data_IF_126279304429
#
_entry.id   IF_126279304429
#
_cell.length_a   1.000
_cell.length_b   1.000
_cell.length_c   1.000
_cell.angle_alpha   90.00
_cell.angle_beta   90.00
_cell.angle_gamma   90.00
#
_symmetry.space_group_name_H-M   'P 1'
#
loop_
_entity.id
_entity.type
_entity.pdbx_description
1 polymer ?
#
# COMPACT_ATOMS: atom_id res chain seq x y z
N UNK A 1 15.02 21.01 0.33
CA UNK A 1 14.00 20.41 0.64
C UNK A 1 13.20 20.86 1.87
N UNK A 2 12.01 21.71 1.52
CA UNK A 2 11.63 22.70 2.89
C UNK A 2 11.07 21.14 3.67
N UNK A 3 11.32 21.25 4.71
CA UNK A 3 10.14 20.30 5.67
C UNK A 3 9.50 21.83 6.13
N UNK A 4 8.12 20.89 5.67
CA UNK A 4 7.42 21.85 6.21
C UNK A 4 7.05 21.51 7.99
N UNK A 5 7.11 22.07 8.75
CA UNK A 5 7.10 21.27 10.07
C UNK A 5 5.15 21.62 10.21
N UNK A 6 4.70 20.41 10.00
CA UNK A 6 3.03 19.93 9.98
C UNK A 6 2.80 20.66 11.57
N UNK A 7 3.16 21.41 12.61
CA UNK A 7 2.77 21.66 13.86
C UNK A 7 1.62 22.85 13.82
N UNK A 8 1.47 23.07 12.65
CA UNK A 8 0.55 24.18 12.60
C UNK A 8 -0.31 23.86 10.96
N UNK A 9 -1.17 23.00 10.52
CA UNK A 9 -1.89 22.96 9.69
C UNK A 9 -3.55 23.07 10.36
N UNK A 10 -3.65 24.89 9.67
CA UNK A 10 -4.80 25.47 9.98
C UNK A 10 -6.06 24.72 8.72
N UNK A 11 -6.88 24.45 9.70
CA UNK A 11 -7.80 23.63 9.35
C UNK A 11 -9.12 24.41 8.73
N UNK A 12 -9.01 23.84 7.24
CA UNK A 12 -9.76 24.77 5.94
C UNK A 12 -11.10 24.22 6.41
N UNK A 13 -12.08 25.28 6.25
CA UNK A 13 -13.56 25.21 6.90
C UNK A 13 -14.38 24.56 5.33
N UNK A 14 -15.13 23.39 5.18
CA UNK A 14 -15.62 22.85 4.82
C UNK A 14 -14.78 21.41 3.88
N UNK A 15 -13.75 21.23 4.27
CA UNK A 15 -13.11 20.49 4.05
C UNK A 15 -13.21 19.24 4.84
N UNK A 16 -13.39 17.83 4.51
CA UNK A 16 -13.18 16.84 5.48
C UNK A 16 -11.85 16.83 6.44
N UNK A 17 -11.87 16.13 7.29
CA UNK A 17 -11.24 15.78 8.59
C UNK A 17 -10.41 14.18 7.81
N UNK A 18 -9.51 14.06 7.26
CA UNK A 18 -8.70 12.86 6.76
C UNK A 18 -7.65 12.66 8.10
N UNK A 19 -7.42 11.65 8.65
CA UNK A 19 -6.66 10.99 9.13
C UNK A 19 -6.01 9.99 8.81
N UNK A 20 -4.44 9.99 8.04
CA UNK A 20 -3.87 9.43 7.26
C UNK A 20 -3.19 8.56 7.80
N UNK A 21 -2.93 7.33 7.49
CA UNK A 21 -1.91 5.93 8.35
C UNK A 21 -1.50 5.46 6.96
N UNK A 22 -0.03 5.71 7.30
CA UNK A 22 0.67 5.55 6.13
C UNK A 22 2.37 4.52 6.84
N UNK A 23 2.97 4.20 5.37
CA UNK A 23 4.13 4.09 5.83
C UNK A 23 4.90 5.21 5.26
N UNK A 24 6.03 5.53 5.45
CA UNK A 24 6.98 6.36 5.72
C UNK A 24 7.26 7.19 4.31
N UNK A 25 7.57 5.97 3.19
CA UNK A 25 7.49 5.97 2.08
C UNK A 25 6.55 6.29 0.98
N UNK A 26 5.43 6.60 2.15
CA UNK A 26 3.76 6.72 0.93
C UNK A 26 3.59 8.19 0.90
N UNK A 27 4.71 8.98 1.67
CA UNK A 27 4.49 10.77 1.99
C UNK A 27 3.76 11.40 0.90
N UNK A 28 3.90 11.26 -0.42
CA UNK A 28 3.26 11.84 -1.66
C UNK A 28 1.53 11.31 -1.52
N UNK A 29 1.01 10.62 -0.63
CA UNK A 29 -0.30 10.88 -0.94
C UNK A 29 -0.97 11.27 0.43
N UNK A 30 0.14 11.86 0.87
CA UNK A 30 -0.35 13.27 2.14
C UNK A 30 -0.15 14.77 1.28
N UNK A 31 0.39 14.49 -0.11
CA UNK A 31 0.46 16.00 -0.97
C UNK A 31 -0.82 16.23 -1.74
N UNK A 32 -1.09 14.36 -2.03
CA UNK A 32 -2.31 14.39 -2.57
C UNK A 32 -4.10 14.75 -2.15
N UNK A 33 -4.17 13.97 -0.97
CA UNK A 33 -4.96 14.00 -0.12
C UNK A 33 -5.23 15.59 0.58
N UNK A 34 -4.35 16.24 0.39
CA UNK A 34 -4.04 17.48 0.79
C UNK A 34 -4.53 18.64 0.06
N UNK A 35 -5.15 18.42 -1.19
CA UNK A 35 -5.99 19.30 -2.14
C UNK A 35 -6.91 19.24 -2.38
N UNK A 36 -7.85 18.19 -1.08
CA UNK A 36 -9.25 18.09 -1.16
C UNK A 36 -9.53 17.87 0.31
N UNK A 37 -8.99 18.17 1.36
CA UNK A 37 -8.82 17.62 2.68
C UNK A 37 -8.12 18.15 3.43
N UNK A 38 -8.63 18.09 5.02
CA UNK A 38 -7.57 18.86 6.54
C UNK A 38 -6.77 17.25 6.48
N UNK A 39 -5.45 17.17 6.30
CA UNK A 39 -4.94 15.57 6.44
C UNK A 39 -4.39 15.93 7.44
N UNK A 40 -4.38 14.54 8.31
CA UNK A 40 -3.26 14.78 9.42
C UNK A 40 -2.65 13.40 9.45
N UNK A 41 -1.25 13.17 9.12
CA UNK A 41 -0.54 12.01 8.50
C UNK A 41 -0.14 11.29 10.22
N UNK A 42 -0.01 9.95 9.74
CA UNK A 42 0.21 9.66 11.40
C UNK A 42 0.67 8.19 10.10
N UNK A 43 2.38 8.19 10.48
CA UNK A 43 3.21 7.22 10.18
C UNK A 43 3.68 6.06 11.04
N UNK A 44 3.96 4.85 10.70
CA UNK A 44 3.64 3.93 11.37
C UNK A 44 5.09 3.09 11.00
N UNK A 45 6.35 3.78 11.46
CA UNK A 45 7.65 3.01 11.59
C UNK A 45 7.57 1.50 11.54
N UNK A 46 8.40 1.29 10.82
CA UNK A 46 8.36 -0.24 11.07
C UNK A 46 9.29 -0.28 11.76
N UNK A 47 9.28 -0.63 13.22
CA UNK A 47 10.44 -1.53 14.08
C UNK A 47 10.82 -3.17 12.91
N UNK A 48 12.21 -3.40 12.48
CA UNK A 48 11.65 -4.90 12.09
C UNK A 48 11.54 -6.21 12.61
N UNK A 49 11.18 -6.11 13.80
CA UNK A 49 11.02 -7.28 14.54
C UNK A 49 9.63 -7.35 14.93
N UNK A 50 8.60 -6.18 15.17
CA UNK A 50 7.32 -5.83 15.40
C UNK A 50 6.96 -6.11 13.85
N UNK A 51 7.20 -5.55 12.58
CA UNK A 51 6.91 -5.91 11.15
C UNK A 51 6.86 -7.61 11.14
N UNK A 52 7.67 -7.91 11.54
CA UNK A 52 8.01 -9.61 11.42
C UNK A 52 7.31 -10.46 12.20
N UNK A 53 6.72 -10.10 13.19
CA UNK A 53 5.90 -11.15 14.09
C UNK A 53 4.48 -10.58 13.88
N UNK A 54 3.98 -9.49 13.00
CA UNK A 54 2.98 -9.13 12.79
C UNK A 54 2.46 -10.27 11.62
N UNK A 55 3.60 -10.62 10.89
CA UNK A 55 3.03 -11.15 9.02
C UNK A 55 3.36 -12.49 9.77
N UNK A 56 3.78 -13.03 11.17
CA UNK A 56 3.72 -14.65 10.89
C UNK A 56 2.40 -15.53 10.83
N UNK A 57 1.22 -14.89 11.44
CA UNK A 57 0.17 -15.42 11.62
C UNK A 57 -0.10 -15.86 9.74
N UNK A 58 0.11 -14.52 8.82
CA UNK A 58 -0.49 -14.73 7.86
C UNK A 58 1.13 -15.30 6.61
N UNK A 59 1.58 -15.45 7.41
CA UNK A 59 3.08 -16.69 6.64
C UNK A 59 2.61 -17.81 7.07
N UNK A 60 2.35 -18.30 8.15
CA UNK A 60 2.07 -19.71 8.47
C UNK A 60 0.78 -19.97 7.33
N UNK A 61 0.01 -19.16 7.61
CA UNK A 61 -1.59 -19.69 6.89
C UNK A 61 -1.41 -19.77 5.39
N UNK A 62 -0.18 -19.14 4.88
CA UNK A 62 -0.09 -19.16 3.18
C UNK A 62 0.98 -20.68 2.76
N UNK A 63 1.33 -20.88 3.92
CA UNK A 63 2.44 -21.99 3.92
C UNK A 63 1.67 -22.62 4.03
N UNK A 64 0.86 -23.14 5.03
CA UNK A 64 -0.39 -24.38 5.60
C UNK A 64 -2.04 -23.91 5.16
N UNK A 65 -1.75 -23.90 4.03
CA UNK A 65 -3.69 -23.65 3.97
C UNK A 65 -4.82 -24.29 4.62
N UNK A 66 -4.22 -25.38 5.51
CA UNK A 66 -5.22 -26.36 6.06
C UNK A 66 -5.42 -25.91 7.24
N UNK A 67 -4.48 -25.01 7.54
CA UNK A 67 -4.32 -24.88 9.25
C UNK A 67 -5.19 -23.75 9.73
N UNK A 68 -5.84 -24.04 10.69
CA UNK A 68 -7.16 -23.75 11.07
C UNK A 68 -7.69 -21.58 11.33
N UNK A 69 -7.95 -21.13 10.51
CA UNK A 69 -7.83 -19.99 10.59
C UNK A 69 -8.36 -19.01 11.79
N UNK A 70 -9.17 -19.82 12.55
CA UNK A 70 -9.28 -19.59 13.98
C UNK A 70 -7.94 -19.23 15.17
N UNK A 71 -7.18 -20.50 15.11
CA UNK A 71 -5.73 -20.69 15.76
C UNK A 71 -4.88 -19.43 15.30
N UNK A 72 -5.00 -19.18 14.35
CA UNK A 72 -3.85 -18.24 13.32
C UNK A 72 -4.47 -16.49 14.34
N UNK A 73 -5.87 -16.74 14.11
CA UNK A 73 -6.73 -15.47 14.01
C UNK A 73 -6.50 -15.41 16.32
N UNK A 74 -6.40 -16.06 16.55
CA UNK A 74 -5.97 -16.07 18.31
C UNK A 74 -4.67 -15.75 18.35
N UNK A 75 -3.70 -16.29 17.67
CA UNK A 75 -2.19 -15.94 17.30
C UNK A 75 -1.84 -14.66 17.12
N UNK A 76 -2.46 -14.33 16.37
CA UNK A 76 -2.40 -12.49 15.47
C UNK A 76 -2.86 -11.50 16.49
N UNK A 77 -4.18 -12.19 17.68
CA UNK A 77 -4.50 -11.12 18.24
C UNK A 77 -3.34 -10.50 19.62
N UNK A 78 -2.34 -11.96 19.68
CA UNK A 78 -1.53 -12.01 20.81
C UNK A 78 -0.46 -11.01 20.27
N UNK A 79 0.61 -11.88 19.19
CA UNK A 79 1.44 -11.53 18.81
C UNK A 79 1.04 -9.43 17.54
N UNK A 80 -0.25 -9.18 17.85
CA UNK A 80 -0.31 -7.85 16.85
C UNK A 80 -1.50 -7.54 17.66
N UNK A 81 -1.28 -7.31 19.01
CA UNK A 81 -2.07 -6.39 19.60
C UNK A 81 -2.69 -4.64 18.88
N UNK A 82 -3.90 -4.44 19.16
CA UNK A 82 -4.42 -3.30 18.99
C UNK A 82 -3.42 -1.90 19.46
N UNK A 83 -3.17 -1.35 17.79
CA UNK A 83 -2.15 0.08 18.31
C UNK A 83 -2.81 1.50 18.56
N UNK A 84 -2.89 1.69 19.48
CA UNK A 84 -3.25 3.06 19.75
C UNK A 84 -2.95 4.45 19.17
N UNK A 85 -3.33 4.76 18.64
CA UNK A 85 -2.91 6.24 18.00
C UNK A 85 -2.78 7.34 19.21
N UNK A 86 -1.69 8.13 18.29
CA UNK A 86 -1.60 9.68 19.43
C UNK A 86 -1.77 10.66 18.60
N UNK A 87 -2.85 11.40 18.33
CA UNK A 87 -2.95 12.14 17.43
C UNK A 87 -3.15 13.57 18.70
N UNK A 88 -2.37 14.85 18.42
CA UNK A 88 -2.38 15.85 19.36
C UNK A 88 -3.36 16.84 18.84
N UNK A 89 -3.40 16.95 17.49
CA UNK A 89 -4.01 18.59 16.93
C UNK A 89 -5.67 18.13 16.30
N UNK A 90 -6.12 17.14 16.20
CA UNK A 90 -7.74 16.81 16.07
C UNK A 90 -8.20 15.87 17.20
N UNK A 91 -9.36 16.52 17.32
CA UNK A 91 -10.35 15.10 18.40
C UNK A 91 -10.86 14.11 17.55
N UNK A 92 -10.66 12.46 18.13
CA UNK A 92 -11.53 11.24 17.30
C UNK A 92 -12.31 11.41 16.43
N UNK A 93 -13.53 12.39 17.22
CA UNK A 93 -14.96 12.63 16.77
C UNK A 93 -15.11 13.57 15.67
N UNK A 94 -14.43 14.04 15.54
CA UNK A 94 -14.01 15.67 14.25
C UNK A 94 -13.00 14.73 12.67
N UNK A 95 -13.12 13.49 13.11
CA UNK A 95 -12.16 13.04 12.09
C UNK A 95 -13.53 12.46 10.88
N UNK A 96 -13.37 13.03 9.73
CA UNK A 96 -14.60 11.97 8.41
C UNK A 96 -13.97 10.91 8.07
N UNK A 97 -12.95 10.52 7.94
CA UNK A 97 -12.16 9.59 7.17
C UNK A 97 -11.15 9.45 8.15
N UNK A 98 -10.93 7.63 8.28
CA UNK A 98 -9.65 7.38 8.48
C UNK A 98 -9.14 6.47 7.29
N UNK A 99 -7.94 6.62 6.76
CA UNK A 99 -7.45 6.29 5.55
C UNK A 99 -6.02 5.23 5.83
N UNK A 100 -6.48 3.79 5.86
CA UNK A 100 -5.01 3.23 5.79
C UNK A 100 -4.86 2.86 4.94
N UNK A 101 -3.18 2.74 4.40
CA UNK A 101 -2.78 2.36 3.01
C UNK A 101 -1.58 1.17 3.56
N UNK A 102 -1.67 0.04 2.78
CA UNK A 102 -0.74 -0.99 3.10
C UNK A 102 0.57 -0.23 2.57
N UNK A 103 1.62 -0.97 3.18
CA UNK A 103 2.23 -1.85 4.12
C UNK A 103 1.75 -1.47 5.27
N UNK A 104 0.94 -1.16 5.65
CA UNK A 104 0.38 -1.14 7.19
C UNK A 104 -0.13 -2.77 7.70
N UNK A 105 0.84 -3.10 8.31
CA UNK A 105 0.53 -4.43 8.40
C UNK A 105 0.32 -4.77 10.29
N UNK A 106 0.31 -3.55 11.16
CA UNK A 106 -0.57 -3.53 12.33
C UNK A 106 -1.61 -4.02 12.48
N UNK A 107 -2.23 -3.97 13.38
CA UNK A 107 -3.63 -3.70 13.98
C UNK A 107 -4.11 -2.48 14.41
N UNK A 108 -5.24 -1.49 13.92
CA UNK A 108 -5.18 -0.32 14.33
C UNK A 108 -6.60 -0.29 15.17
N UNK A 109 -6.40 0.36 16.71
CA UNK A 109 -7.88 0.29 17.33
C UNK A 109 -8.33 1.70 16.76
N UNK A 110 -9.76 0.97 15.96
CA UNK A 110 -9.90 2.45 15.25
C UNK A 110 -11.56 2.55 16.61
N UNK A 111 -11.36 1.89 16.86
CA UNK A 111 -13.00 2.32 18.17
C UNK A 111 -13.15 3.99 18.83
N UNK A 112 -12.48 5.02 18.99
CA UNK A 112 -12.42 6.06 18.65
C UNK A 112 -12.45 7.01 17.93
N UNK A 113 -12.74 6.74 16.63
CA UNK A 113 -13.45 7.18 15.55
C UNK A 113 -14.58 6.95 14.76
N UNK A 114 -15.93 7.17 15.89
CA UNK A 114 -16.93 6.57 15.62
C UNK A 114 -17.87 7.66 14.29
N UNK A 115 -17.48 8.95 14.09
CA UNK A 115 -17.89 9.55 13.03
C UNK A 115 -17.49 9.15 11.99
N UNK A 116 -16.13 8.17 11.61
CA UNK A 116 -15.62 8.19 10.65
C UNK A 116 -15.67 7.43 9.96
N UNK A 117 -15.69 7.15 8.44
CA UNK A 117 -15.48 5.72 7.78
C UNK A 117 -14.16 5.65 7.85
N UNK A 118 -13.69 4.14 7.73
CA UNK A 118 -12.67 3.40 8.16
C UNK A 118 -12.04 2.79 6.83
N UNK A 119 -11.53 3.48 6.13
CA UNK A 119 -11.01 2.64 4.94
C UNK A 119 -9.36 2.13 4.54
N UNK A 120 -9.15 1.04 4.22
CA UNK A 120 -8.32 0.12 3.98
C UNK A 120 -7.61 0.03 2.36
N UNK A 121 -6.60 0.35 1.88
CA UNK A 121 -6.44 0.10 0.78
C UNK A 121 -5.02 -0.53 0.45
N UNK A 122 -5.31 -1.98 0.32
CA UNK A 122 -4.87 -2.89 0.00
C UNK A 122 -4.01 -3.03 -1.24
N UNK A 123 -2.75 -2.76 -1.48
CA UNK A 123 -1.98 -2.77 -2.61
C UNK A 123 -1.34 -3.95 -3.06
N UNK A 124 -1.16 -4.59 -2.15
CA UNK A 124 -0.24 -5.92 -2.17
C UNK A 124 -0.65 -6.99 -2.10
N UNK A 125 -2.20 -7.29 -2.16
CA UNK A 125 -2.57 -8.61 -1.82
C UNK A 125 -2.62 -9.89 -2.92
N UNK A 126 -1.51 -9.32 -3.88
CA UNK A 126 -1.35 -10.42 -4.80
C UNK A 126 -0.71 -11.74 -4.19
N UNK A 127 0.15 -11.33 -3.28
CA UNK A 127 0.95 -12.64 -2.42
C UNK A 127 0.12 -13.36 -1.60
N UNK A 128 -0.24 -14.40 -1.13
CA UNK A 128 -0.85 -14.86 -0.09
C UNK A 128 -0.57 -14.97 0.87
N UNK A 129 0.58 -14.23 1.89
CA UNK A 129 0.81 -14.66 2.28
C UNK A 129 1.05 -12.56 2.74
N UNK A 130 0.74 -11.57 1.52
CA UNK A 130 -0.14 -10.61 2.21
C UNK A 130 -0.98 -9.96 2.32
N UNK A 131 -2.19 -11.15 1.71
CA UNK A 131 -3.40 -11.09 2.03
C UNK A 131 -3.50 -11.77 3.17
N UNK A 132 -3.16 -12.65 3.78
CA UNK A 132 -3.67 -13.40 4.94
C UNK A 132 -2.96 -12.50 6.00
N UNK A 133 -1.88 -11.65 5.93
CA UNK A 133 -1.40 -10.65 6.56
C UNK A 133 -2.50 -9.80 6.78
N UNK A 134 -2.90 -9.00 6.33
CA UNK A 134 -3.79 -7.88 6.25
C UNK A 134 -5.40 -8.52 6.34
N UNK A 135 -5.82 -9.87 6.46
CA UNK A 135 -6.98 -10.64 7.05
C UNK A 135 -6.37 -10.99 8.53
N UNK A 136 -5.79 -11.50 8.77
CA UNK A 136 -5.70 -12.09 10.56
C UNK A 136 -4.73 -11.01 11.17
N UNK A 137 -3.81 -10.67 10.57
CA UNK A 137 -3.05 -9.56 11.63
C UNK A 137 -3.66 -7.69 11.57
N UNK A 138 -3.50 -6.95 10.17
CA UNK A 138 -4.68 -5.68 10.02
C UNK A 138 -5.52 -5.95 10.15
N UNK A 139 -6.19 -6.94 10.42
CA UNK A 139 -7.79 -7.40 10.97
C UNK A 139 -8.68 -6.53 9.61
N UNK A 140 -8.42 -6.19 8.44
CA UNK A 140 -8.97 -5.58 7.08
C UNK A 140 -10.86 -5.56 7.29
N UNK A 141 -11.57 -6.53 8.43
CA UNK A 141 -12.51 -6.75 8.78
C UNK A 141 -12.95 -5.78 9.51
N UNK A 142 -12.15 -4.81 10.61
CA UNK A 142 -12.29 -4.07 11.14
C UNK A 142 -12.94 -3.12 10.68
N UNK A 143 -12.60 -2.59 9.54
CA UNK A 143 -12.77 -0.96 8.40
C UNK A 143 -13.91 -1.90 7.47
N UNK A 144 -14.99 -0.27 7.31
CA UNK A 144 -16.20 -0.17 6.64
C UNK A 144 -15.98 -0.11 4.75
N UNK A 145 -14.73 0.24 4.84
CA UNK A 145 -14.47 0.19 3.06
C UNK A 145 -12.92 -0.61 2.94
N UNK A 146 -13.00 -1.68 2.31
CA UNK A 146 -11.29 -2.16 1.89
C UNK A 146 -11.21 -1.55 0.33
N UNK A 147 -10.06 -1.14 -0.05
CA UNK A 147 -10.03 -0.89 -1.60
C UNK A 147 -8.70 -2.25 -1.95
N UNK A 148 -8.81 -2.35 -3.66
CA UNK A 148 -8.14 -3.29 -3.60
C UNK A 148 -7.44 -3.32 -4.85
N UNK A 149 -6.00 -3.06 -5.12
CA UNK A 149 -5.82 -2.29 -6.17
C UNK A 149 -5.84 -3.46 -7.60
N UNK A 150 -5.94 -4.59 -7.28
CA UNK A 150 -5.98 -5.50 -8.11
C UNK A 150 -6.98 -6.53 -8.35
N UNK A 151 -7.50 -5.82 -9.57
CA UNK A 151 -9.16 -6.54 -9.68
C UNK A 151 -9.46 -8.16 -9.75
N UNK A 152 -8.41 -8.85 -9.93
CA UNK A 152 -8.97 -10.11 -9.90
C UNK A 152 -8.54 -10.66 -8.04
N UNK A 153 -8.27 -9.71 -7.44
CA UNK A 153 -8.26 -10.45 -5.79
C UNK A 153 -9.23 -9.70 -5.15
N UNK A 154 -10.21 -8.74 -5.78
CA UNK A 154 -11.05 -8.18 -5.75
C UNK A 154 -12.29 -9.08 -4.50
N UNK A 155 -12.60 -10.38 -5.38
CA UNK A 155 -13.50 -11.56 -4.69
C UNK A 155 -13.09 -12.27 -3.67
N UNK A 156 -11.42 -12.43 -3.54
CA UNK A 156 -10.78 -13.33 -2.08
C UNK A 156 -11.57 -12.47 -0.94
N UNK A 157 -11.10 -10.72 -0.61
CA UNK A 157 -11.69 -10.26 0.15
C UNK A 157 -13.14 -10.29 0.87
N UNK A 158 -14.40 -10.26 -0.18
CA UNK A 158 -15.57 -10.15 -0.29
C UNK A 158 -16.13 -12.06 0.46
N UNK A 159 -15.33 -13.08 -0.06
CA UNK A 159 -15.29 -14.15 0.47
C UNK A 159 -14.99 -14.27 2.16
N UNK A 160 -14.89 -13.59 2.67
CA UNK A 160 -14.55 -12.78 4.21
C UNK A 160 -15.30 -11.65 5.18
N UNK A 161 -16.29 -11.50 3.97
CA UNK A 161 -17.69 -10.97 4.55
C UNK A 161 -17.07 -9.42 4.32
N UNK A 162 -15.91 -9.15 3.65
CA UNK A 162 -15.48 -7.56 3.57
C UNK A 162 -16.04 -7.18 2.54
N UNK A 163 -16.31 -5.70 2.55
CA UNK A 163 -16.95 -4.67 1.90
C UNK A 163 -16.03 -4.09 0.98
N UNK A 164 -15.62 -4.72 -0.19
CA UNK A 164 -14.09 -4.15 -1.18
C UNK A 164 -15.03 -4.00 -2.21
N UNK A 165 -13.86 -2.67 -2.63
CA UNK A 165 -13.83 -1.98 -3.87
C UNK A 165 -12.74 -1.80 -4.97
N UNK A 166 -12.89 -1.77 -6.56
CA UNK A 166 -11.91 -1.77 -6.81
C UNK A 166 -11.16 -0.71 -6.79
N UNK A 167 -9.63 -0.31 -6.68
CA UNK A 167 -9.25 0.98 -6.74
C UNK A 167 -7.57 0.89 -7.47
N UNK A 168 -8.00 1.02 -8.58
CA UNK A 168 -6.41 0.81 -9.14
C UNK A 168 -5.01 1.51 -8.81
N UNK A 169 -4.23 1.56 -8.96
CA UNK A 169 -2.98 2.54 -9.48
C UNK A 169 -3.15 3.97 -9.92
N UNK A 170 -3.01 5.15 -9.73
CA UNK A 170 -2.96 5.74 -10.46
C UNK A 170 -1.50 6.16 -10.92
N UNK A 171 -1.31 7.28 -12.20
CA UNK A 171 -0.29 7.17 -12.69
C UNK A 171 -0.45 9.38 -13.21
N UNK A 172 1.05 9.59 -13.20
CA UNK A 172 1.12 10.76 -13.11
C UNK A 172 0.93 11.24 -14.30
N UNK A 173 -0.04 12.05 -15.23
CA UNK A 173 0.11 12.10 -16.64
C UNK A 173 0.57 13.14 -16.97
N UNK A 174 1.21 13.93 -16.53
CA UNK A 174 2.14 15.03 -16.76
C UNK A 174 4.16 13.98 -17.13
N UNK A 175 3.91 12.81 -16.26
CA UNK A 175 4.86 11.99 -16.83
C UNK A 175 5.08 11.12 -16.96
N UNK A 176 3.84 9.93 -17.29
CA UNK A 176 3.46 8.96 -18.16
C UNK A 176 2.45 9.50 -19.24
N UNK A 177 3.52 10.23 -20.68
CA UNK A 177 2.83 11.03 -21.63
C UNK A 177 4.06 10.24 -22.69
N UNK A 178 3.20 10.41 -23.68
CA UNK A 178 4.16 9.97 -24.71
C UNK A 178 5.06 11.41 -25.12
N UNK A 179 6.82 11.02 -25.43
CA UNK A 179 7.76 12.22 -25.59
C UNK A 179 8.11 11.79 -27.37
N UNK A 180 8.35 13.18 -27.73
CA UNK A 180 8.67 12.63 -29.65
C UNK A 180 10.43 12.74 -29.03
N UNK A 181 10.96 11.68 -28.64
CA UNK A 181 12.13 11.11 -28.96
C UNK A 181 12.41 10.39 -29.77
N UNK A 182 13.58 10.47 -30.34
CA UNK A 182 14.11 9.07 -30.44
C UNK A 182 14.18 8.02 -30.79
N UNK A 183 13.76 6.73 -31.19
CA UNK A 183 13.49 5.49 -30.18
C UNK A 183 15.13 4.88 -30.12
N UNK A 184 15.70 4.21 -29.65
CA UNK A 184 17.33 3.95 -29.49
C UNK A 184 16.88 2.23 -29.08
N UNK A 185 16.16 1.75 -28.74
CA UNK A 185 15.82 0.39 -29.07
C UNK A 185 14.45 0.25 -29.31
N UNK A 186 14.60 -1.44 -29.82
CA UNK A 186 13.08 -2.03 -30.06
C UNK A 186 12.67 -2.68 -29.63
N UNK A 187 13.13 -2.70 -28.11
CA UNK A 187 12.69 -3.50 -26.98
C UNK A 187 13.62 -2.71 -25.62
N UNK A 188 12.58 -2.41 -24.84
CA UNK A 188 13.50 -2.18 -23.34
C UNK A 188 12.39 -2.76 -22.07
N UNK A 189 13.21 -3.26 -21.42
CA UNK A 189 12.81 -3.44 -19.84
C UNK A 189 13.58 -2.81 -18.66
N UNK A 190 12.25 -2.11 -18.11
CA UNK A 190 13.07 -1.18 -17.23
C UNK A 190 12.70 -1.71 -15.87
N UNK A 191 13.60 -2.28 -15.06
CA UNK A 191 13.34 -2.41 -13.50
C UNK A 191 14.16 -3.35 -13.00
N UNK A 192 14.11 -3.97 -11.57
CA UNK A 192 15.19 -4.62 -10.80
C UNK A 192 15.40 -5.94 -11.65
N UNK A 193 16.43 -6.24 -11.93
CA UNK A 193 17.11 -7.28 -12.76
C UNK A 193 16.92 -8.92 -11.28
N UNK A 194 16.20 -9.30 -11.30
CA UNK A 194 16.07 -10.49 -10.22
C UNK A 194 17.13 -11.52 -11.31
N UNK A 195 16.93 -12.72 -10.70
CA UNK A 195 18.44 -13.83 -11.82
C UNK A 195 16.94 -14.43 -12.43
N UNK A 196 15.99 -14.86 -12.09
CA UNK A 196 14.37 -15.35 -12.81
C UNK A 196 13.87 -14.41 -14.11
N UNK A 197 14.28 -13.08 -13.70
CA UNK A 197 14.41 -12.43 -14.66
C UNK A 197 15.26 -11.99 -15.40
N UNK A 198 16.13 -11.94 -14.90
CA UNK A 198 17.74 -11.91 -16.17
C UNK A 198 17.34 -13.33 -17.58
N UNK A 199 17.53 -14.13 -16.64
CA UNK A 199 16.98 -15.71 -17.52
C UNK A 199 16.14 -15.57 -18.65
N UNK A 200 14.84 -14.94 -18.34
CA UNK A 200 13.93 -14.82 -19.12
C UNK A 200 13.94 -13.31 -20.29
N UNK A 201 15.11 -12.62 -19.85
CA UNK A 201 15.17 -11.86 -20.86
C UNK A 201 16.17 -11.79 -21.79
N UNK A 202 16.66 -12.59 -21.51
CA UNK A 202 18.59 -13.38 -22.04
C UNK A 202 17.76 -14.63 -23.18
N UNK A 203 16.61 -15.20 -22.66
CA UNK A 203 16.05 -15.62 -23.86
C UNK A 203 15.35 -14.79 -24.63
N UNK A 204 14.76 -14.29 -24.47
CA UNK A 204 14.11 -13.23 -25.37
C UNK A 204 15.24 -12.25 -26.69
N UNK A 205 16.42 -11.94 -26.09
CA UNK A 205 17.50 -11.53 -26.57
C UNK A 205 18.38 -12.83 -27.20
N UNK A 206 18.34 -13.95 -27.17
CA UNK A 206 18.80 -15.11 -27.44
C UNK A 206 17.69 -15.12 -29.22
N UNK A 207 16.66 -15.24 -28.74
CA UNK A 207 15.24 -15.09 -29.66
C UNK A 207 15.46 -14.59 -30.84
N UNK A 208 16.10 -12.91 -30.66
CA UNK A 208 15.61 -11.81 -31.21
C UNK A 208 17.17 -11.10 -31.50
N UNK A 209 18.17 -11.45 -31.90
CA UNK A 209 19.66 -11.34 -31.82
C UNK A 209 19.77 -10.09 -32.64
N UNK A 210 18.70 -9.87 -33.86
CA UNK A 210 18.54 -9.04 -34.55
C UNK A 210 18.37 -7.37 -34.20
N UNK A 211 17.31 -7.10 -32.71
CA UNK A 211 17.02 -6.14 -32.51
C UNK A 211 18.09 -5.39 -31.20
N UNK A 212 17.86 -4.34 -31.15
CA UNK A 212 18.24 -3.43 -30.39
C UNK A 212 17.59 -3.61 -28.73
N UNK A 213 18.37 -4.11 -27.60
CA UNK A 213 16.99 -4.35 -26.54
C UNK A 213 18.22 -3.82 -25.70
N UNK A 214 17.44 -3.19 -24.76
CA UNK A 214 17.83 -2.79 -23.30
C UNK A 214 17.08 -3.42 -22.14
N UNK A 215 17.85 -4.07 -21.05
CA UNK A 215 16.95 -4.15 -20.12
C UNK A 215 18.13 -3.83 -18.62
N UNK A 216 17.41 -3.30 -17.65
CA UNK A 216 18.40 -2.43 -17.00
C UNK A 216 17.43 -1.68 -15.79
N UNK A 217 17.52 -1.04 -14.75
CA UNK A 217 17.56 -0.26 -13.96
C UNK A 217 17.56 1.21 -14.12
N UNK A 218 16.73 1.82 -14.20
CA UNK A 218 16.66 3.16 -14.58
C UNK A 218 16.10 4.20 -13.34
N UNK A 219 16.41 5.46 -13.24
CA UNK A 219 15.70 6.23 -12.95
C UNK A 219 14.74 7.22 -13.82
N UNK A 220 13.18 7.61 -12.95
CA UNK A 220 12.22 7.83 -13.80
C UNK A 220 12.73 9.06 -14.85
N UNK A 221 13.59 10.05 -14.33
CA UNK A 221 13.66 11.46 -15.23
C UNK A 221 14.73 10.50 -16.42
N UNK A 222 15.63 9.65 -16.37
CA UNK A 222 15.95 8.60 -17.16
C UNK A 222 15.54 7.87 -18.25
N UNK A 223 14.22 7.42 -17.91
CA UNK A 223 13.52 6.41 -18.67
C UNK A 223 13.08 7.05 -20.06
N UNK A 224 13.00 8.56 -20.31
CA UNK A 224 12.86 8.52 -21.55
C UNK A 224 13.63 8.98 -22.74
N UNK A 225 14.93 8.22 -22.03
CA UNK A 225 16.29 8.48 -22.90
C UNK A 225 16.54 7.20 -23.06
N UNK A 226 16.10 6.00 -22.47
CA UNK A 226 16.47 4.62 -22.59
C UNK A 226 16.03 4.43 -24.29
#
# INVERSE_FOLDING_TARGET
MMRRNFSEVEEVKGFPNVLLILSPDHFSLVKAFSKYANVFPYFIEPSSLIHVMHRIPGRIKADHKSFPSGMLTLLGKILNHPHKLKIKHVKPEDIDLVFVSDPVVCRIDLKKYKNAVKAYWSQDCIYQSTFYTQLLSTKVQDYDIVFCAHKPYLERFKEFGVKTYWLPFAYDPDICRPMDLPEKYDITFVGTLTENRKRLLMKIKEKFPYLKIFFGAAFQHNMAYI
#
